data_IF_659816702727
#
_entry.id   IF_659816702727
#
_cell.length_a   1.000
_cell.length_b   1.000
_cell.length_c   1.000
_cell.angle_alpha   90.00
_cell.angle_beta   90.00
_cell.angle_gamma   90.00
#
_symmetry.space_group_name_H-M   'P 1'
#
loop_
_entity.id
_entity.type
_entity.pdbx_description
1 polymer ?
#
# COMPACT_ATOMS: atom_id res chain seq x y z
N UNK A 1 17.72 8.40 5.70
CA UNK A 1 16.93 7.95 5.19
C UNK A 1 15.98 7.16 6.62
N UNK A 2 16.67 6.17 6.38
CA UNK A 2 16.29 4.71 7.52
C UNK A 2 15.70 5.51 8.68
N UNK A 3 16.48 6.58 8.74
CA UNK A 3 16.45 7.42 10.22
C UNK A 3 15.35 8.16 10.20
N UNK A 4 14.84 9.28 9.61
CA UNK A 4 13.77 9.52 9.40
C UNK A 4 12.64 8.27 9.50
N UNK A 5 12.35 7.82 8.71
CA UNK A 5 10.87 6.56 8.58
C UNK A 5 11.62 6.18 9.98
N UNK A 6 12.28 5.48 10.60
CA UNK A 6 12.43 4.88 12.07
C UNK A 6 12.09 5.87 13.17
N UNK A 7 12.16 7.28 13.02
CA UNK A 7 11.88 8.24 14.03
C UNK A 7 10.25 8.78 13.51
N UNK A 8 10.06 8.51 12.48
CA UNK A 8 8.20 8.78 12.42
C UNK A 8 7.85 7.24 12.98
N UNK A 9 8.46 6.56 12.61
CA UNK A 9 7.16 4.96 13.14
C UNK A 9 7.32 4.90 14.80
N UNK A 10 8.55 5.45 15.55
CA UNK A 10 8.59 5.17 17.34
C UNK A 10 7.58 6.49 17.61
N UNK A 11 7.35 8.02 16.54
CA UNK A 11 6.84 9.22 17.21
C UNK A 11 5.04 8.68 17.27
N UNK A 12 4.97 7.76 15.53
CA UNK A 12 3.68 7.11 15.74
C UNK A 12 3.18 6.55 16.99
N UNK A 13 4.34 5.89 16.88
CA UNK A 13 3.89 4.84 17.98
C UNK A 13 3.43 4.77 19.37
N UNK A 14 4.50 5.70 19.73
CA UNK A 14 4.23 6.35 21.00
C UNK A 14 2.61 7.03 21.13
N UNK A 15 2.37 7.84 19.87
CA UNK A 15 1.10 8.66 19.64
C UNK A 15 -0.01 7.75 19.80
N UNK A 16 -0.08 6.54 19.49
CA UNK A 16 -1.09 5.70 19.44
C UNK A 16 -1.22 4.86 20.86
N UNK A 17 -0.08 4.34 21.75
CA UNK A 17 -0.03 3.71 22.49
C UNK A 17 -0.19 5.02 23.68
N UNK A 18 -0.12 5.84 23.48
CA UNK A 18 -0.99 6.84 24.57
C UNK A 18 -2.18 7.51 24.63
N UNK A 19 -2.85 7.26 23.12
CA UNK A 19 -4.52 7.15 22.69
C UNK A 19 -4.96 6.06 23.21
N UNK A 20 -4.10 5.20 23.68
CA UNK A 20 -4.99 3.83 23.75
C UNK A 20 -4.98 2.72 22.52
N UNK A 21 -4.70 2.76 21.34
CA UNK A 21 -5.00 2.00 20.09
C UNK A 21 -3.65 1.31 20.23
N UNK A 22 -4.26 -0.05 19.97
CA UNK A 22 -3.18 -1.08 19.82
C UNK A 22 -3.01 -1.02 18.31
N UNK A 23 -1.85 -0.96 17.60
CA UNK A 23 -1.38 -1.35 16.35
C UNK A 23 -0.19 -1.68 15.94
N UNK A 24 0.33 -2.28 15.22
CA UNK A 24 1.52 -2.80 14.90
C UNK A 24 1.94 -1.15 13.54
N UNK A 25 2.54 -1.11 13.65
CA UNK A 25 3.58 0.21 13.16
C UNK A 25 4.87 -0.41 12.77
N UNK A 26 5.01 -0.01 11.00
CA UNK A 26 6.05 -0.23 10.70
C UNK A 26 6.32 0.35 9.39
N UNK A 27 7.81 0.76 8.92
CA UNK A 27 7.76 1.28 7.48
C UNK A 27 8.10 0.05 6.56
N UNK A 28 7.09 0.21 5.07
CA UNK A 28 6.63 -0.33 4.55
C UNK A 28 7.84 -0.49 3.24
N UNK A 29 8.84 -1.46 2.85
CA UNK A 29 9.72 -1.75 1.74
C UNK A 29 9.15 -1.58 0.55
N UNK A 30 9.46 -0.63 0.20
CA UNK A 30 8.74 -0.36 -1.78
C UNK A 30 9.61 -1.27 -2.28
N UNK A 31 9.43 -1.84 -3.17
CA UNK A 31 9.73 -2.55 -4.23
C UNK A 31 10.87 -2.23 -4.80
N UNK A 32 11.77 -2.73 -5.29
CA UNK A 32 13.23 -2.04 -6.16
C UNK A 32 12.66 -1.95 -7.75
N UNK A 33 11.51 -3.24 -8.27
CA UNK A 33 11.04 -3.10 -9.16
C UNK A 33 10.28 -1.43 -9.54
N UNK A 34 9.00 -1.19 -8.68
CA UNK A 34 8.33 -0.13 -9.04
C UNK A 34 9.19 0.97 -8.79
N UNK A 35 10.10 1.27 -7.82
CA UNK A 35 11.15 2.28 -7.68
C UNK A 35 11.61 2.68 -9.30
N UNK A 36 12.09 1.23 -9.96
CA UNK A 36 13.26 1.29 -11.19
C UNK A 36 12.45 1.92 -12.38
N UNK A 37 10.60 1.45 -12.21
CA UNK A 37 9.18 1.70 -13.10
C UNK A 37 9.67 3.15 -13.26
N UNK A 38 9.22 3.44 -11.61
CA UNK A 38 8.96 5.16 -11.57
C UNK A 38 9.89 6.30 -12.19
N UNK A 39 11.66 5.66 -12.17
CA UNK A 39 12.68 6.31 -12.45
C UNK A 39 12.70 6.34 -14.38
N UNK A 40 12.24 5.21 -14.71
CA UNK A 40 11.81 5.18 -16.34
C UNK A 40 11.33 6.03 -17.15
N UNK A 41 9.77 6.25 -16.08
CA UNK A 41 8.85 6.52 -17.30
C UNK A 41 8.81 8.46 -16.75
N UNK A 42 9.50 8.90 -15.54
CA UNK A 42 9.48 10.73 -14.92
C UNK A 42 10.98 10.99 -15.39
N UNK A 43 11.64 9.93 -15.70
CA UNK A 43 13.32 10.79 -15.98
C UNK A 43 13.25 11.27 -14.27
N UNK A 44 13.11 10.47 -13.11
CA UNK A 44 13.33 11.17 -11.99
C UNK A 44 14.61 10.12 -11.38
N UNK A 45 15.25 11.70 -10.74
CA UNK A 45 16.98 10.83 -10.46
C UNK A 45 16.84 9.75 -9.40
N UNK A 46 17.67 8.95 -8.93
CA UNK A 46 17.88 7.61 -7.95
C UNK A 46 16.98 8.48 -6.68
N UNK A 47 17.60 9.50 -5.95
CA UNK A 47 17.60 10.05 -5.07
C UNK A 47 16.54 10.89 -4.41
N UNK A 48 15.79 10.95 -6.09
CA UNK A 48 14.10 11.53 -5.47
C UNK A 48 13.33 10.43 -5.32
N UNK A 49 13.52 9.30 -5.30
CA UNK A 49 12.47 7.91 -5.66
C UNK A 49 12.91 7.68 -4.58
N UNK A 50 14.02 7.14 -3.60
CA UNK A 50 14.81 6.71 -2.35
C UNK A 50 14.00 7.95 -1.23
N UNK A 51 13.29 8.93 -1.11
CA UNK A 51 12.61 9.74 -0.66
C UNK A 51 11.34 9.69 -0.71
N UNK A 52 10.53 8.59 -1.41
CA UNK A 52 9.33 8.07 -0.56
C UNK A 52 9.34 7.17 0.08
N UNK A 53 8.26 7.43 1.57
CA UNK A 53 8.08 6.89 2.57
C UNK A 53 6.73 6.51 2.98
N UNK A 54 6.97 5.38 3.37
CA UNK A 54 5.58 4.81 3.38
C UNK A 54 5.78 4.11 4.98
N UNK A 55 4.16 4.04 5.24
CA UNK A 55 4.27 3.44 6.98
C UNK A 55 2.80 2.85 6.87
N UNK A 56 3.24 1.77 7.58
CA UNK A 56 1.93 0.85 7.86
C UNK A 56 0.98 0.24 9.15
N UNK A 57 -0.13 1.06 9.39
CA UNK A 57 -0.48 0.90 10.67
C UNK A 57 -1.34 -0.58 10.52
N UNK A 58 -1.39 -1.85 10.90
CA UNK A 58 -2.15 -2.99 11.37
C UNK A 58 -3.12 -2.76 12.55
N UNK A 59 -4.05 -2.91 13.08
CA UNK A 59 -4.99 -2.75 14.32
C UNK A 59 -5.80 -4.37 14.10
N UNK A 60 -6.37 -5.19 15.62
CA UNK A 60 -7.33 -5.65 15.55
C UNK A 60 -8.81 -5.31 14.99
N UNK A 61 -9.11 -4.70 15.29
CA UNK A 61 -10.88 -4.02 15.10
C UNK A 61 -10.31 -2.90 14.07
N UNK A 62 -11.63 -2.83 13.66
CA UNK A 62 -12.25 -1.80 12.68
C UNK A 62 -12.08 -0.28 12.85
N UNK A 63 -12.78 -0.56 14.39
CA UNK A 63 -12.83 0.78 14.95
C UNK A 63 -11.12 1.43 15.45
N UNK A 64 -10.41 0.66 15.51
CA UNK A 64 -9.25 0.88 15.87
C UNK A 64 -8.19 1.75 14.73
N UNK A 65 -8.88 1.15 13.56
CA UNK A 65 -8.54 1.93 12.16
C UNK A 65 -8.70 3.30 12.12
N UNK A 66 -9.95 3.67 12.62
CA UNK A 66 -10.37 4.88 12.65
C UNK A 66 -10.26 5.88 13.54
N UNK A 67 -9.95 5.07 15.07
CA UNK A 67 -9.38 5.94 16.03
C UNK A 67 -7.70 5.96 15.53
N UNK A 68 -6.82 5.39 15.18
CA UNK A 68 -5.62 4.84 14.66
C UNK A 68 -5.60 6.31 13.13
N UNK A 69 -6.21 6.31 12.51
CA UNK A 69 -6.68 8.19 11.60
C UNK A 69 -6.69 9.01 12.09
N UNK A 70 -7.83 9.24 13.38
CA UNK A 70 -7.78 10.08 14.22
C UNK A 70 -6.58 11.24 14.72
N UNK A 71 -5.76 9.77 15.46
CA UNK A 71 -4.53 10.26 15.89
C UNK A 71 -3.38 10.55 14.69
N UNK A 72 -3.47 10.01 13.69
CA UNK A 72 -2.55 10.24 12.54
C UNK A 72 -2.93 11.73 12.08
N UNK A 73 -4.29 12.02 11.54
CA UNK A 73 -4.94 13.35 11.34
C UNK A 73 -4.39 14.71 12.15
N UNK A 74 -4.59 13.80 13.70
CA UNK A 74 -4.58 15.26 14.58
C UNK A 74 -2.73 15.28 15.23
N UNK A 75 -2.30 14.53 14.82
CA UNK A 75 -0.88 14.70 15.17
C UNK A 75 0.38 15.27 14.47
N UNK A 76 -0.16 14.99 12.62
CA UNK A 76 0.45 15.41 11.79
C UNK A 76 -0.17 16.12 10.61
N UNK A 77 0.11 17.19 10.01
CA UNK A 77 -0.83 17.65 8.61
C UNK A 77 -1.18 16.58 7.92
N UNK A 78 -2.34 16.52 7.37
CA UNK A 78 -2.54 15.75 5.78
C UNK A 78 -2.90 16.78 4.54
N UNK A 79 -2.64 15.61 3.72
CA UNK A 79 -2.97 16.31 2.44
C UNK A 79 -4.33 15.90 2.05
N UNK A 80 -5.42 16.65 2.33
CA UNK A 80 -6.58 15.91 1.67
C UNK A 80 -7.09 15.50 0.97
N UNK A 81 -6.43 16.03 -0.30
CA UNK A 81 -5.98 15.05 -1.95
C UNK A 81 -5.89 13.80 -1.83
N UNK A 82 -5.22 13.49 -1.41
CA UNK A 82 -4.29 12.12 -0.80
C UNK A 82 -4.99 11.27 -0.22
N UNK A 83 -6.30 11.40 0.50
CA UNK A 83 -6.74 10.63 1.30
C UNK A 83 -7.99 10.31 0.65
N UNK A 84 -8.09 8.42 0.63
CA UNK A 84 -8.66 7.32 0.44
C UNK A 84 -9.13 6.61 1.74
N UNK A 85 -10.49 6.60 1.52
CA UNK A 85 -11.17 5.21 2.64
C UNK A 85 -11.81 4.17 1.49
N UNK A 86 -11.09 3.37 1.81
CA UNK A 86 -11.42 2.12 1.07
C UNK A 86 -11.72 0.82 1.96
N UNK A 87 -11.65 1.16 3.11
CA UNK A 87 -12.72 0.72 4.00
C UNK A 87 -14.11 0.79 3.96
N UNK A 88 -14.26 2.16 3.80
CA UNK A 88 -15.85 2.65 3.42
C UNK A 88 -16.50 2.02 1.97
N UNK A 89 -15.55 2.37 0.97
CA UNK A 89 -15.50 2.30 -0.27
C UNK A 89 -14.43 1.23 -1.09
N UNK A 90 -15.08 -0.60 -0.68
CA UNK A 90 -13.90 -0.94 -1.11
C UNK A 90 -13.62 -0.78 -2.91
N UNK A 91 -12.37 -1.23 -3.04
CA UNK A 91 -11.89 -1.34 -4.76
C UNK A 91 -12.83 -2.86 -4.99
N UNK A 92 -12.69 -2.75 -6.57
CA UNK A 92 -13.75 -3.24 -6.95
C UNK A 92 -13.18 -4.78 -7.25
N UNK A 93 -11.81 -5.31 -6.62
CA UNK A 93 -11.70 -6.27 -6.67
C UNK A 93 -11.65 -6.89 -4.96
N UNK A 94 -11.95 -6.15 -4.21
CA UNK A 94 -12.25 -6.07 -2.85
C UNK A 94 -11.35 -5.48 -1.59
N UNK A 95 -10.54 -4.93 -2.30
CA UNK A 95 -9.42 -4.25 -1.20
C UNK A 95 -9.50 -3.91 -0.45
N UNK A 96 -9.73 -3.79 0.52
CA UNK A 96 -10.16 -2.49 1.78
C UNK A 96 -8.33 -2.19 2.72
N UNK A 97 -8.44 -0.74 2.57
CA UNK A 97 -7.74 0.41 3.44
C UNK A 97 -7.77 1.63 3.49
N UNK A 98 -7.14 2.28 4.36
CA UNK A 98 -7.27 3.41 4.86
C UNK A 98 -6.43 4.23 4.01
N UNK A 99 -5.78 5.27 3.20
CA UNK A 99 -4.92 5.56 2.26
C UNK A 99 -4.58 7.04 2.93
N UNK A 100 -3.48 7.99 3.18
CA UNK A 100 -3.42 8.84 3.57
C UNK A 100 -2.36 9.11 3.66
N UNK A 101 -1.97 10.38 3.48
CA UNK A 101 -0.70 11.25 3.03
C UNK A 101 -0.37 12.69 4.01
N UNK A 102 0.43 12.34 4.89
CA UNK A 102 0.82 13.31 6.14
C UNK A 102 2.29 13.98 5.58
N UNK A 103 2.45 15.30 6.12
CA UNK A 103 3.67 15.65 6.12
C UNK A 103 4.08 16.11 7.76
N UNK A 104 5.65 15.17 7.54
CA UNK A 104 6.21 14.90 8.87
C UNK A 104 7.40 16.06 9.29
N UNK A 105 8.45 15.95 9.94
CA UNK A 105 9.19 16.72 10.58
C UNK A 105 10.34 16.61 8.95
N UNK A 106 10.46 18.42 9.12
CA UNK A 106 11.51 18.92 7.65
C UNK A 106 10.58 18.66 6.37
N UNK A 107 9.19 18.96 6.74
CA UNK A 107 8.34 18.95 5.08
C UNK A 107 7.72 18.00 4.25
N UNK A 108 9.12 16.79 4.62
CA UNK A 108 8.69 15.47 4.14
C UNK A 108 6.91 14.90 4.32
N UNK A 109 6.96 14.43 3.30
CA UNK A 109 5.54 13.19 2.99
C UNK A 109 5.94 11.90 3.39
N UNK A 110 4.77 11.43 4.27
CA UNK A 110 4.77 10.11 4.50
C UNK A 110 3.31 9.60 4.05
N UNK A 111 3.52 8.75 3.34
CA UNK A 111 2.02 7.50 3.05
C UNK A 111 2.20 6.77 4.00
N UNK A 112 0.66 6.70 4.54
CA UNK A 112 0.01 5.80 5.83
C UNK A 112 -1.18 5.36 5.36
N UNK A 113 -0.82 3.46 5.36
CA UNK A 113 -1.80 2.81 5.51
C UNK A 113 -2.20 2.10 6.49
N UNK A 114 -4.10 2.31 7.05
CA UNK A 114 -4.17 1.73 7.54
C UNK A 114 -5.56 0.97 7.73
N UNK A 115 -5.42 -0.57 7.90
CA UNK A 115 -6.01 -1.34 7.50
C UNK A 115 -5.74 -2.55 8.89
N UNK A 116 -6.86 -3.79 9.62
CA UNK A 116 -6.66 -4.57 10.08
C UNK A 116 -6.15 -5.90 10.00
N UNK A 117 -6.15 -6.50 10.79
CA UNK A 117 -5.18 -7.91 10.49
C UNK A 117 -5.77 -8.88 9.38
N UNK A 118 -7.20 -8.87 9.23
CA UNK A 118 -8.14 -9.33 8.67
C UNK A 118 -7.69 -8.88 7.12
N UNK A 119 -7.62 -7.33 6.90
CA UNK A 119 -7.51 -6.74 5.62
C UNK A 119 -6.62 -7.17 5.04
N UNK A 120 -5.39 -7.16 5.70
CA UNK A 120 -4.12 -6.99 5.61
C UNK A 120 -3.83 -8.80 5.22
N UNK A 121 -4.34 -9.95 5.62
CA UNK A 121 -4.28 -11.06 5.07
C UNK A 121 -4.70 -11.77 3.69
N UNK A 122 -6.48 -10.71 3.70
CA UNK A 122 -7.33 -10.93 2.66
C UNK A 122 -6.48 -10.78 1.60
N UNK A 123 -5.74 -9.07 1.37
CA UNK A 123 -5.01 -8.94 0.39
C UNK A 123 -3.68 -9.81 -0.10
N UNK A 124 -3.15 -10.01 1.41
CA UNK A 124 -1.75 -10.89 0.85
C UNK A 124 -2.43 -12.76 0.39
N UNK A 125 -3.37 -13.19 0.97
CA UNK A 125 -3.52 -14.26 0.18
C UNK A 125 -5.11 -13.75 -0.64
N UNK A 126 -5.18 -13.05 -1.43
CA UNK A 126 -5.71 -12.57 -2.55
C UNK A 126 -4.57 -12.78 -3.47
N UNK A 127 -3.91 -12.35 -3.09
CA UNK A 127 -2.46 -12.14 -4.85
C UNK A 127 -2.03 -13.82 -4.20
N UNK A 128 -2.05 -14.64 -3.03
CA UNK A 128 -1.65 -16.07 -3.24
C UNK A 128 -2.48 -17.25 -3.99
N UNK A 129 -3.95 -16.14 -3.54
CA UNK A 129 -4.91 -17.48 -4.06
C UNK A 129 -4.94 -17.28 -6.16
N UNK A 130 -4.62 -16.18 -6.46
CA UNK A 130 -4.43 -15.56 -7.74
C UNK A 130 -3.27 -16.36 -8.30
N UNK A 131 -2.33 -16.63 -7.67
CA UNK A 131 -0.98 -17.75 -7.88
C UNK A 131 -1.21 -18.90 -7.92
N UNK A 132 -1.75 -19.38 -7.10
CA UNK A 132 -2.33 -21.26 -7.02
C UNK A 132 -3.65 -21.42 -7.77
N UNK A 133 -4.17 -20.28 -7.93
CA UNK A 133 -5.51 -20.38 -8.97
C UNK A 133 -4.83 -20.93 -10.36
N UNK A 134 -3.93 -19.96 -10.64
CA UNK A 134 -3.13 -20.21 -12.42
C UNK A 134 -2.52 -21.11 -12.24
N UNK A 135 -1.32 -21.51 -11.18
CA UNK A 135 -1.03 -23.07 -11.12
C UNK A 135 -1.65 -24.32 -11.30
N UNK A 136 -2.63 -24.07 -10.72
CA UNK A 136 -3.86 -25.16 -10.83
C UNK A 136 -4.20 -25.53 -12.17
N UNK A 137 -4.76 -23.93 -12.79
CA UNK A 137 -5.53 -24.08 -14.15
C UNK A 137 -4.07 -24.13 -14.94
N UNK A 138 -2.98 -23.84 -14.98
CA UNK A 138 -1.82 -24.67 -15.95
C UNK A 138 -1.46 -25.57 -15.73
N UNK A 139 -1.61 -26.42 -14.78
CA UNK A 139 -1.59 -27.93 -14.78
C UNK A 139 -2.66 -28.76 -15.29
N UNK A 140 -3.92 -28.00 -15.16
CA UNK A 140 -5.22 -28.90 -15.88
C UNK A 140 -5.20 -28.53 -17.21
N UNK A 141 -5.08 -27.44 -17.39
CA UNK A 141 -5.19 -26.46 -18.42
C UNK A 141 -3.63 -26.78 -19.49
N UNK A 142 -3.23 -27.27 -20.36
CA UNK A 142 -2.59 -27.17 -21.35
C UNK A 142 -2.65 -26.05 -22.40
N UNK A 143 -4.25 -25.09 -22.34
CA UNK A 143 -4.21 -24.30 -23.25
C UNK A 143 -4.58 -23.19 -22.84
N UNK A 144 -3.95 -22.41 -22.25
CA UNK A 144 -4.06 -21.49 -21.52
C UNK A 144 -3.64 -20.49 -22.65
N UNK A 145 -4.76 -19.21 -22.95
CA UNK A 145 -4.39 -18.71 -24.24
C UNK A 145 -3.32 -17.65 -23.58
N UNK A 146 -2.74 -17.11 -24.35
CA UNK A 146 -2.03 -16.23 -24.56
C UNK A 146 -2.70 -14.82 -23.65
N UNK A 147 -4.28 -14.33 -23.93
CA UNK A 147 -4.94 -13.48 -23.70
C UNK A 147 -5.19 -13.55 -21.68
N UNK A 148 -5.30 -15.16 -21.47
CA UNK A 148 -5.65 -15.48 -20.22
C UNK A 148 -4.76 -15.53 -19.62
N UNK A 149 -3.24 -15.13 -19.40
CA UNK A 149 -2.06 -15.14 -18.99
C UNK A 149 -1.79 -13.32 -18.64
N UNK A 150 -1.90 -12.73 -19.93
CA UNK A 150 -2.02 -10.95 -19.70
C UNK A 150 -3.35 -10.57 -18.65
N UNK A 151 -4.56 -11.34 -18.56
CA UNK A 151 -5.82 -10.92 -17.72
C UNK A 151 -5.05 -11.40 -16.26
N UNK A 152 -4.20 -12.70 -16.13
CA UNK A 152 -4.22 -12.52 -14.86
C UNK A 152 -3.17 -11.60 -14.06
N UNK A 153 -1.67 -11.97 -15.18
CA UNK A 153 -1.46 -10.74 -14.76
C UNK A 153 -1.69 -9.61 -13.93
N UNK A 154 -2.65 -8.57 -15.41
CA UNK A 154 -3.73 -7.68 -15.13
C UNK A 154 -4.14 -7.65 -13.71
N UNK A 155 -4.42 -9.07 -12.89
CA UNK A 155 -5.42 -9.09 -11.76
C UNK A 155 -4.12 -8.90 -10.69
N UNK A 156 -3.30 -9.67 -10.64
CA UNK A 156 -2.28 -9.61 -9.73
C UNK A 156 -1.34 -8.33 -9.99
N UNK A 157 -1.37 -7.51 -10.42
CA UNK A 157 -0.66 -6.33 -10.48
C UNK A 157 -1.27 -5.47 -9.73
N UNK A 158 -3.11 -5.33 -10.65
CA UNK A 158 -3.81 -4.81 -9.78
C UNK A 158 -3.60 -4.98 -8.21
N UNK A 159 -3.59 -6.61 -7.39
CA UNK A 159 -3.42 -6.84 -6.28
C UNK A 159 -2.46 -5.81 -5.55
N UNK A 160 -1.21 -6.18 -6.70
CA UNK A 160 -0.15 -5.70 -5.87
C UNK A 160 0.13 -4.12 -5.79
N UNK A 161 -0.61 -3.96 -6.80
CA UNK A 161 -0.84 -2.24 -6.76
C UNK A 161 -1.23 -1.45 -5.45
N UNK A 162 -2.60 -2.11 -4.96
CA UNK A 162 -3.17 -1.86 -3.85
C UNK A 162 -2.58 -2.24 -2.76
N UNK A 163 -1.79 -3.08 -2.98
CA UNK A 163 -0.37 -3.04 -1.78
C UNK A 163 0.52 -2.38 -2.25
N UNK A 164 1.10 -1.83 -2.79
CA UNK A 164 2.14 -0.66 -2.74
C UNK A 164 1.74 0.55 -3.11
N UNK A 165 0.81 1.30 -2.85
CA UNK A 165 -0.10 2.11 -2.91
C UNK A 165 0.35 3.42 -4.02
N UNK A 166 0.89 3.05 -5.30
CA UNK A 166 0.94 3.62 -5.97
C UNK A 166 0.22 3.43 -7.68
N UNK A 167 -1.21 4.26 -6.91
CA UNK A 167 -1.99 3.88 -8.09
C UNK A 167 -1.22 4.20 -9.85
N UNK A 168 0.27 5.11 -9.84
CA UNK A 168 0.86 5.05 -10.78
C UNK A 168 1.82 4.15 -11.35
N UNK A 169 1.70 2.63 -10.77
CA UNK A 169 1.93 1.53 -11.35
C UNK A 169 1.38 1.39 -12.00
N UNK A 170 0.11 1.00 -11.70
CA UNK A 170 -1.25 0.27 -12.54
C UNK A 170 -1.25 0.90 -14.15
N UNK A 171 -1.14 2.39 -13.91
CA UNK A 171 -1.14 3.07 -15.60
C UNK A 171 0.05 3.14 -16.22
N UNK A 172 0.86 2.94 -15.15
CA UNK A 172 2.22 2.54 -16.05
C UNK A 172 2.52 1.30 -17.10
N UNK A 173 2.37 0.43 -16.60
CA UNK A 173 1.64 -0.78 -17.29
C UNK A 173 0.21 -0.74 -18.17
N UNK A 174 -0.82 0.01 -17.83
CA UNK A 174 -1.54 0.47 -19.13
C UNK A 174 -1.04 1.01 -19.99
N UNK A 175 -0.50 1.79 -19.90
CA UNK A 175 0.15 2.39 -20.92
C UNK A 175 1.06 1.96 -22.09
N UNK A 176 1.88 0.59 -21.05
CA UNK A 176 2.56 -0.11 -21.88
C UNK A 176 1.94 -1.46 -22.93
N UNK A 177 0.56 -1.35 -22.54
CA UNK A 177 -0.36 -2.35 -22.95
C UNK A 177 -1.21 -1.89 -24.87
#
# INVERSE_FOLDING_TARGET
RERYIHRFVEELKQALQLAGVQADVYGRPKHIYSIWRKMQKKHLEFNELFDVRAVRVITKRLQDCYAALGIVHTHFHHIPREFDDYVANPKPNGYQSIHTVVVGEEGKTVEIQIRTEQMHQDAELGVAAHWRYKEGAQAAAKTSTFEDKIEWLRKLLALQEDLSESGSLLDDLRSQV
#
